data_IF_258958860643
#
_entry.id   IF_258958860643
#
_cell.length_a   1.000
_cell.length_b   1.000
_cell.length_c   1.000
_cell.angle_alpha   90.00
_cell.angle_beta   90.00
_cell.angle_gamma   90.00
#
_symmetry.space_group_name_H-M   'P 1'
#
loop_
_entity.id
_entity.type
_entity.pdbx_description
1 polymer ?
#
# COMPACT_ATOMS: atom_id res chain seq x y z
N UNK A 1 2.36 30.19 -2.83
CA UNK A 1 3.41 29.23 -2.96
C UNK A 1 5.10 29.13 -2.26
N UNK A 2 5.92 30.23 -2.65
CA UNK A 2 6.95 30.46 -2.25
C UNK A 2 7.38 30.07 -0.90
N UNK A 3 6.35 31.04 0.19
CA UNK A 3 6.34 30.59 1.34
C UNK A 3 6.07 28.96 1.69
N UNK A 4 5.43 28.82 0.94
CA UNK A 4 5.48 26.81 1.41
C UNK A 4 6.69 26.44 1.30
N UNK A 5 7.17 26.47 0.07
CA UNK A 5 8.19 25.81 -0.28
C UNK A 5 9.20 26.22 0.36
N UNK A 6 9.52 27.40 0.69
CA UNK A 6 10.20 27.88 2.42
C UNK A 6 10.35 27.10 3.69
N UNK A 7 9.26 27.21 3.68
CA UNK A 7 8.72 26.08 5.08
C UNK A 7 8.62 24.48 4.93
N UNK A 8 8.47 24.21 3.57
CA UNK A 8 9.03 22.87 3.92
C UNK A 8 10.12 22.45 3.56
N UNK A 9 11.07 22.91 2.95
CA UNK A 9 12.44 23.01 3.08
C UNK A 9 13.08 22.70 4.24
N UNK A 10 12.64 24.16 4.87
CA UNK A 10 13.70 24.33 6.39
C UNK A 10 12.76 23.38 7.59
N UNK A 11 11.83 22.88 7.60
CA UNK A 11 10.87 21.40 8.13
C UNK A 11 11.73 20.36 7.60
N UNK A 12 11.89 19.65 5.81
CA UNK A 12 12.02 18.77 5.43
C UNK A 12 13.53 18.56 6.26
N UNK A 13 14.46 20.15 5.70
CA UNK A 13 16.25 19.82 6.52
C UNK A 13 16.21 19.37 7.98
N UNK A 14 15.12 19.81 8.68
CA UNK A 14 15.23 20.11 10.40
C UNK A 14 15.11 18.57 11.00
N UNK A 15 13.98 17.89 10.37
CA UNK A 15 13.20 16.84 9.92
C UNK A 15 14.80 15.07 9.70
N UNK A 16 14.78 15.78 9.02
CA UNK A 16 16.07 14.68 8.39
C UNK A 16 17.59 15.09 8.99
N UNK A 17 17.92 16.26 9.50
CA UNK A 17 19.20 16.20 10.81
C UNK A 17 18.99 15.94 11.83
N UNK A 18 17.84 15.65 11.99
CA UNK A 18 17.13 15.16 13.39
C UNK A 18 17.91 14.09 13.72
N UNK A 19 18.32 13.21 12.70
CA UNK A 19 19.28 11.81 13.05
C UNK A 19 19.74 11.55 11.83
N UNK A 20 21.27 12.35 11.84
CA UNK A 20 22.42 12.04 11.28
C UNK A 20 22.80 10.82 10.69
N UNK A 21 22.99 10.01 9.26
CA UNK A 21 22.91 8.44 8.95
C UNK A 21 21.44 8.27 8.78
N UNK A 22 20.50 8.52 8.99
CA UNK A 22 18.99 8.02 8.78
C UNK A 22 18.60 8.14 7.29
N UNK A 23 18.37 6.69 6.80
CA UNK A 23 17.67 6.56 5.37
C UNK A 23 16.23 6.89 5.55
N UNK A 24 15.86 8.43 5.00
CA UNK A 24 14.55 8.51 5.12
C UNK A 24 14.21 9.47 3.97
N UNK A 25 12.85 8.92 3.99
CA UNK A 25 11.92 10.15 2.69
C UNK A 25 11.22 10.87 3.64
N UNK A 26 10.95 12.36 3.93
CA UNK A 26 10.73 12.73 4.44
C UNK A 26 9.50 13.58 3.73
N UNK A 27 8.24 13.59 4.12
CA UNK A 27 7.07 14.07 3.88
C UNK A 27 6.19 15.45 4.53
N UNK A 28 5.53 16.04 4.04
CA UNK A 28 5.15 16.73 5.03
C UNK A 28 2.90 16.25 4.81
N UNK A 29 2.17 17.16 5.59
CA UNK A 29 0.56 17.38 5.53
C UNK A 29 0.25 18.06 4.23
N UNK A 30 -0.60 17.67 2.98
CA UNK A 30 -1.06 18.39 2.38
C UNK A 30 -2.58 18.96 2.40
N UNK A 31 -3.06 20.27 1.91
CA UNK A 31 -4.11 20.59 1.36
C UNK A 31 -4.06 20.28 -0.36
N UNK A 32 -5.41 20.61 -0.94
CA UNK A 32 -5.54 20.67 -2.43
C UNK A 32 -6.37 21.43 -2.81
N UNK A 33 -6.09 21.90 -3.84
CA UNK A 33 -6.97 22.96 -4.75
C UNK A 33 -7.47 22.66 -6.64
N UNK A 34 -8.64 21.98 -6.37
CA UNK A 34 -9.83 22.64 -5.55
C UNK A 34 -9.79 22.00 -4.42
N UNK A 35 -10.62 22.55 -3.22
CA UNK A 35 -10.79 21.98 -2.75
C UNK A 35 -11.50 20.26 -3.17
N UNK A 36 -11.87 19.86 -1.71
CA UNK A 36 -12.31 18.35 -1.84
C UNK A 36 -11.82 17.74 -3.34
N UNK A 37 -10.98 17.81 -3.82
CA UNK A 37 -10.14 17.13 -4.74
C UNK A 37 -9.74 15.78 -4.01
N UNK A 38 -9.67 14.72 -4.29
CA UNK A 38 -9.45 13.87 -4.11
C UNK A 38 -9.44 13.48 -2.50
N UNK A 39 -10.40 13.68 -1.50
CA UNK A 39 -10.52 14.36 -0.29
C UNK A 39 -10.70 12.93 0.55
N UNK A 40 -10.54 12.12 0.22
CA UNK A 40 -10.35 10.74 1.37
C UNK A 40 -9.48 10.36 1.08
N UNK A 41 -8.90 10.26 -0.30
CA UNK A 41 -7.47 10.06 0.21
C UNK A 41 -6.03 10.89 0.82
N UNK A 42 -6.80 12.34 0.40
CA UNK A 42 -5.91 13.32 1.08
C UNK A 42 -6.03 13.52 2.82
N UNK A 43 -7.27 13.20 3.05
CA UNK A 43 -7.59 12.38 4.79
C UNK A 43 -6.54 11.46 5.37
N UNK A 44 -6.45 9.94 4.35
CA UNK A 44 -5.92 9.24 4.97
C UNK A 44 -4.80 9.18 4.95
N UNK A 45 -3.86 10.17 4.11
CA UNK A 45 -2.44 10.27 3.97
C UNK A 45 -2.02 11.50 5.00
N UNK A 46 -3.08 12.46 5.58
CA UNK A 46 -2.87 12.74 6.46
C UNK A 46 -3.04 12.53 8.13
N UNK A 47 -3.97 11.71 8.17
CA UNK A 47 -4.16 10.96 9.47
C UNK A 47 -3.26 9.81 9.98
N UNK A 48 -2.91 9.42 9.03
CA UNK A 48 -1.48 8.47 9.59
C UNK A 48 -0.62 8.65 10.60
N UNK A 49 -0.60 8.03 11.48
CA UNK A 49 0.40 8.06 12.44
C UNK A 49 1.68 7.68 12.05
N UNK A 50 2.83 8.36 12.84
CA UNK A 50 4.39 8.03 12.43
C UNK A 50 4.12 6.50 11.81
N UNK A 51 4.05 5.56 13.12
CA UNK A 51 4.14 4.33 13.13
C UNK A 51 3.06 3.69 11.77
N UNK A 52 2.17 4.18 11.64
CA UNK A 52 1.25 3.91 10.71
C UNK A 52 1.93 4.04 9.12
N UNK A 53 2.95 5.35 8.94
CA UNK A 53 3.66 5.10 7.77
C UNK A 53 4.42 3.99 7.07
N UNK A 54 4.98 3.10 7.97
CA UNK A 54 5.53 1.75 7.57
C UNK A 54 4.70 0.93 7.63
N UNK A 55 3.71 0.63 8.48
CA UNK A 55 3.06 -0.24 8.39
C UNK A 55 1.48 -0.48 6.80
N UNK A 56 1.19 0.97 6.84
CA UNK A 56 0.31 1.26 5.94
C UNK A 56 0.70 1.01 4.48
N UNK A 57 1.89 1.04 3.95
CA UNK A 57 2.48 0.82 2.91
C UNK A 57 1.88 -0.06 1.78
N UNK A 58 1.26 -1.11 2.61
CA UNK A 58 0.76 -2.59 1.98
C UNK A 58 -0.55 -2.47 1.55
N UNK A 59 -1.62 -0.90 2.29
CA UNK A 59 -2.46 -0.94 1.31
C UNK A 59 -3.31 0.23 0.27
N UNK A 60 -4.77 0.14 0.03
CA UNK A 60 -5.08 0.63 -0.93
C UNK A 60 -4.59 2.07 -1.69
N UNK A 61 -3.61 2.68 -0.60
CA UNK A 61 -3.80 3.83 -0.82
C UNK A 61 -2.28 4.56 -0.69
N UNK A 62 -0.91 3.58 -0.83
CA UNK A 62 0.53 4.01 -0.88
C UNK A 62 0.75 4.63 -2.60
N UNK A 63 1.81 5.54 -2.16
CA UNK A 63 3.02 6.22 -0.99
C UNK A 63 2.27 6.19 0.66
N UNK A 64 2.85 6.31 1.68
CA UNK A 64 2.02 6.45 3.01
C UNK A 64 2.40 8.21 2.92
N UNK A 65 3.67 8.77 2.38
CA UNK A 65 4.10 9.87 2.34
C UNK A 65 3.95 10.40 0.86
N UNK A 66 3.31 11.68 0.06
CA UNK A 66 3.14 11.62 -1.67
C UNK A 66 4.56 12.58 -1.49
N UNK A 67 4.59 12.33 -3.14
CA UNK A 67 5.28 13.28 -4.16
C UNK A 67 3.99 14.18 -4.42
N UNK A 68 4.56 15.73 -4.48
CA UNK A 68 5.95 16.21 -4.13
C UNK A 68 6.48 16.41 -3.19
N UNK A 69 5.94 15.99 -2.02
CA UNK A 69 6.50 16.53 -0.59
C UNK A 69 7.63 15.92 -0.28
N UNK A 70 8.49 15.07 -1.13
CA UNK A 70 9.01 13.92 -0.65
C UNK A 70 10.79 14.87 -0.74
N UNK A 71 11.37 15.28 0.46
CA UNK A 71 12.95 15.76 0.87
C UNK A 71 13.41 14.37 1.44
N UNK A 72 14.76 14.24 1.05
CA UNK A 72 15.83 13.41 1.39
C UNK A 72 17.53 13.38 0.89
N UNK A 73 18.22 12.98 1.48
CA UNK A 73 19.85 13.22 1.57
C UNK A 73 19.64 12.91 -0.24
N UNK A 74 20.92 13.69 -0.67
CA UNK A 74 21.04 13.14 -2.14
C UNK A 74 21.97 11.71 -2.12
N UNK A 75 22.88 11.45 -1.10
CA UNK A 75 23.14 10.16 -0.79
C UNK A 75 22.50 8.46 -0.73
N UNK A 76 20.77 9.11 -0.16
CA UNK A 76 20.02 8.61 -0.07
C UNK A 76 19.53 8.36 -1.45
N UNK A 77 19.08 8.92 -2.11
CA UNK A 77 19.06 9.82 -3.37
C UNK A 77 19.32 8.83 -4.55
N UNK A 78 20.86 8.66 -4.83
CA UNK A 78 21.36 8.01 -5.50
C UNK A 78 21.90 6.34 -4.91
N UNK A 79 21.75 5.86 -3.63
CA UNK A 79 21.58 4.64 -3.08
C UNK A 79 20.39 4.03 -3.34
N UNK A 80 19.52 4.87 -3.56
CA UNK A 80 18.19 4.00 -4.16
C UNK A 80 17.88 3.93 -5.76
N UNK A 81 18.51 4.71 -6.02
CA UNK A 81 18.26 5.06 -7.88
C UNK A 81 17.45 5.85 -8.36
N UNK A 82 17.67 6.10 -9.64
CA UNK A 82 17.02 6.96 -10.30
C UNK A 82 15.49 6.85 -10.47
N UNK A 83 14.69 7.79 -10.97
CA UNK A 83 13.12 7.17 -11.15
C UNK A 83 12.85 6.45 -11.96
N UNK A 84 11.78 5.61 -12.44
CA UNK A 84 11.85 4.85 -13.72
C UNK A 84 11.02 5.46 -14.64
N UNK A 85 11.88 5.69 -15.72
CA UNK A 85 11.25 6.34 -17.09
C UNK A 85 11.18 5.56 -18.36
N UNK A 86 10.14 4.60 -17.79
CA UNK A 86 9.64 4.15 -18.56
C UNK A 86 7.94 4.76 -19.72
N UNK A 87 8.04 6.03 -19.38
CA UNK A 87 6.83 6.50 -19.32
C UNK A 87 5.49 6.97 -19.06
N UNK A 88 4.37 7.08 -19.82
CA UNK A 88 3.03 6.74 -19.75
C UNK A 88 2.71 5.73 -19.46
N UNK A 89 1.79 5.81 -18.07
CA UNK A 89 1.54 4.95 -17.52
C UNK A 89 2.27 4.10 -16.41
N UNK A 90 3.93 4.12 -16.35
CA UNK A 90 4.24 3.98 -14.94
C UNK A 90 4.56 4.51 -13.49
N UNK A 91 4.28 4.39 -12.93
CA UNK A 91 4.11 4.89 -11.45
C UNK A 91 4.88 4.73 -11.21
N UNK A 92 5.96 5.70 -11.66
CA UNK A 92 7.52 5.86 -11.04
C UNK A 92 7.82 6.38 -9.56
N UNK A 93 6.58 7.10 -9.06
CA UNK A 93 6.53 7.18 -7.13
C UNK A 93 6.78 6.62 -6.53
N UNK A 94 5.73 5.69 -6.90
CA UNK A 94 5.44 4.16 -6.28
C UNK A 94 6.93 2.98 -6.32
N UNK A 95 7.09 2.98 -7.62
CA UNK A 95 8.42 2.09 -7.57
C UNK A 95 9.42 2.84 -7.03
N UNK A 96 9.88 4.07 -6.80
CA UNK A 96 11.11 4.79 -6.26
C UNK A 96 10.64 4.71 -4.70
N UNK A 97 9.67 4.74 -4.22
CA UNK A 97 9.29 4.55 -2.98
C UNK A 97 9.29 2.99 -1.94
N UNK A 98 9.35 2.25 -2.92
CA UNK A 98 9.49 0.38 -2.78
C UNK A 98 10.79 0.49 -2.56
N UNK A 99 11.55 1.04 -3.75
CA UNK A 99 12.95 0.57 -3.79
C UNK A 99 13.56 1.34 -2.70
N UNK A 100 12.99 2.47 -2.44
CA UNK A 100 13.77 3.46 -0.94
C UNK A 100 13.30 2.19 0.57
N UNK A 101 12.05 1.50 0.04
CA UNK A 101 11.59 0.48 1.45
C UNK A 101 12.81 -0.50 1.83
N UNK A 102 12.90 -1.12 0.14
CA UNK A 102 13.54 -2.56 0.13
C UNK A 102 15.75 -2.04 0.57
N UNK A 103 15.86 -1.21 0.08
CA UNK A 103 17.35 -0.67 0.80
C UNK A 103 17.32 -0.38 2.43
N UNK A 104 15.59 -0.11 3.16
CA UNK A 104 15.77 -0.21 4.20
C UNK A 104 15.69 1.17 4.74
N UNK A 105 15.16 2.00 3.68
CA UNK A 105 14.29 3.21 4.00
C UNK A 105 13.52 3.81 4.74
N UNK A 106 12.95 4.10 5.45
CA UNK A 106 12.18 4.82 6.45
C UNK A 106 11.28 5.89 5.69
N UNK A 107 9.94 5.92 5.91
CA UNK A 107 9.01 6.97 5.73
C UNK A 107 8.79 8.31 6.84
N UNK A 108 9.44 9.06 7.13
CA UNK A 108 8.76 10.21 8.03
C UNK A 108 7.70 11.21 7.29
N UNK A 109 7.14 11.97 8.30
CA UNK A 109 6.21 13.29 7.49
C UNK A 109 6.20 13.96 8.84
N UNK A 110 6.72 15.26 8.30
CA UNK A 110 6.76 17.08 9.25
C UNK A 110 4.42 16.87 8.97
N UNK A 111 4.48 16.85 10.51
CA UNK A 111 3.05 17.02 11.15
C UNK A 111 2.08 18.05 10.78
N UNK A 112 2.91 19.27 9.61
CA UNK A 112 2.57 20.49 9.47
C UNK A 112 2.17 20.27 7.94
N UNK A 113 0.79 21.27 7.47
CA UNK A 113 0.51 20.95 5.92
C UNK A 113 1.20 22.14 5.22
N UNK A 114 2.27 21.42 4.42
CA UNK A 114 3.03 22.70 3.99
C UNK A 114 3.38 22.18 2.59
N UNK A 115 2.24 21.53 2.08
CA UNK A 115 2.27 21.82 0.34
C UNK A 115 0.27 22.32 -0.10
N UNK A 116 0.37 22.71 -0.78
CA UNK A 116 -0.89 22.83 -2.06
C UNK A 116 -0.40 21.78 -3.04
N UNK A 117 -1.23 20.71 -2.71
CA UNK A 117 -1.31 19.61 -4.27
C UNK A 117 -2.52 19.96 -5.10
N UNK A 118 -1.85 20.64 -6.34
CA UNK A 118 -2.93 21.54 -7.30
C UNK A 118 -3.69 19.98 -7.91
N UNK A 119 -5.02 19.73 -8.02
CA UNK A 119 -5.38 18.48 -8.76
C UNK A 119 -5.75 19.75 -10.03
N UNK A 120 -5.39 17.94 -11.31
CA UNK A 120 -5.98 18.99 -12.76
C UNK A 120 -6.28 17.32 -13.24
N UNK A 121 -7.17 17.64 -13.99
CA UNK A 121 -8.26 16.74 -14.99
C UNK A 121 -6.87 15.44 -15.85
N UNK A 122 -5.89 16.86 -16.24
CA UNK A 122 -5.10 15.92 -17.40
C UNK A 122 -3.99 15.36 -16.32
N UNK A 123 -3.85 15.14 -15.58
CA UNK A 123 -3.02 14.08 -13.84
C UNK A 123 -2.64 13.09 -14.80
N UNK A 124 -0.94 12.73 -15.04
CA UNK A 124 -0.46 11.29 -14.71
C UNK A 124 -1.03 10.65 -14.48
N UNK A 125 -1.20 10.61 -13.58
CA UNK A 125 -1.87 9.69 -12.95
C UNK A 125 -3.12 8.59 -13.29
N UNK A 126 -3.85 9.49 -13.82
CA UNK A 126 -4.50 8.87 -14.80
C UNK A 126 -4.89 8.03 -16.03
N UNK A 127 -2.91 7.63 -16.51
CA UNK A 127 -2.42 6.97 -16.97
C UNK A 127 -2.15 5.87 -16.89
N UNK A 128 -2.08 5.58 -15.36
CA UNK A 128 -1.77 4.49 -14.74
C UNK A 128 -2.69 3.53 -14.27
N UNK A 129 -2.85 2.29 -14.92
CA UNK A 129 -4.02 1.19 -14.54
C UNK A 129 -4.09 0.68 -13.47
N UNK A 130 -5.16 0.83 -12.85
CA UNK A 130 -5.60 0.09 -11.92
C UNK A 130 -4.91 -1.47 -11.28
N UNK A 131 -4.74 -2.35 -12.89
CA UNK A 131 -4.18 -3.48 -12.58
C UNK A 131 -2.71 -3.34 -12.08
N UNK A 132 -1.93 -2.36 -12.82
CA UNK A 132 -0.46 -1.84 -12.72
C UNK A 132 -0.29 -1.73 -11.07
N UNK A 133 -0.90 -0.87 -10.67
CA UNK A 133 -1.10 -0.87 -9.27
C UNK A 133 -1.03 -1.86 -8.32
N UNK A 134 -2.06 -2.72 -8.67
CA UNK A 134 -2.46 -3.90 -8.19
C UNK A 134 -1.52 -4.96 -7.78
N UNK A 135 -0.75 -5.38 -9.07
CA UNK A 135 0.02 -5.85 -9.16
C UNK A 135 1.45 -5.66 -8.60
N UNK A 136 1.84 -4.97 -8.60
CA UNK A 136 2.82 -4.00 -7.81
C UNK A 136 2.89 -3.88 -6.51
N UNK A 137 1.55 -3.77 -5.66
CA UNK A 137 1.27 -3.76 -4.13
C UNK A 137 1.23 -5.38 -3.84
N UNK A 138 0.37 -6.03 -4.81
CA UNK A 138 0.96 -7.91 -4.46
C UNK A 138 2.02 -8.29 -4.34
N UNK A 139 3.17 -8.06 -5.11
CA UNK A 139 4.65 -8.40 -5.51
C UNK A 139 5.10 -7.84 -4.49
N UNK A 140 5.05 -6.22 -3.79
CA UNK A 140 5.73 -6.08 -2.68
C UNK A 140 5.20 -6.68 -1.01
N UNK A 141 3.53 -6.91 -1.40
CA UNK A 141 3.47 -8.08 0.23
C UNK A 141 3.97 -9.23 0.08
N UNK A 142 3.98 -9.65 -0.89
CA UNK A 142 4.67 -11.08 -1.49
C UNK A 142 6.17 -10.85 -0.14
N UNK A 143 6.51 -10.24 -1.08
CA UNK A 143 8.07 -9.88 -0.81
C UNK A 143 8.67 -9.65 0.43
N UNK A 144 7.81 -8.57 1.37
CA UNK A 144 7.83 -8.03 2.62
C UNK A 144 7.60 -8.91 3.57
N UNK A 145 6.26 -9.36 3.39
CA UNK A 145 5.54 -9.91 4.45
C UNK A 145 5.20 -11.71 4.28
N UNK A 146 4.52 -11.83 2.96
CA UNK A 146 4.40 -14.14 2.97
C UNK A 146 5.71 -14.32 2.96
N UNK A 147 6.61 -13.71 2.06
CA UNK A 147 8.08 -14.20 2.10
C UNK A 147 8.38 -14.45 3.87
N UNK A 148 7.86 -14.12 4.71
CA UNK A 148 8.20 -14.28 6.21
C UNK A 148 6.86 -15.70 7.46
N UNK A 149 5.95 -15.80 6.01
CA UNK A 149 4.78 -15.88 6.80
C UNK A 149 4.90 -17.74 6.06
N UNK A 150 4.48 -18.63 7.11
CA UNK A 150 3.97 -19.98 6.81
C UNK A 150 2.70 -19.90 6.30
N UNK A 151 2.02 -19.64 6.85
CA UNK A 151 0.27 -19.65 6.45
C UNK A 151 -0.18 -18.15 7.00
N UNK A 152 -1.36 -18.40 6.32
CA UNK A 152 -2.09 -16.96 6.84
C UNK A 152 -3.57 -17.01 6.09
N UNK A 153 -4.53 -16.43 6.66
CA UNK A 153 -6.17 -16.25 6.56
C UNK A 153 -6.27 -14.90 5.89
N UNK A 154 -7.38 -15.09 5.01
CA UNK A 154 -7.93 -14.13 3.74
C UNK A 154 -8.97 -13.83 4.19
N UNK A 155 -9.17 -12.35 5.18
CA UNK A 155 -10.45 -11.70 5.45
C UNK A 155 -10.96 -11.49 4.55
N UNK A 156 -12.33 -12.18 4.17
CA UNK A 156 -13.33 -11.39 2.80
C UNK A 156 -13.05 -12.43 1.63
N UNK A 157 -14.09 -13.29 1.99
CA UNK A 157 -14.57 -14.73 0.89
C UNK A 157 -15.28 -14.05 -0.28
N UNK A 158 -15.23 -12.88 -0.20
CA UNK A 158 -16.17 -12.34 -2.01
C UNK A 158 -14.40 -12.03 -2.93
N UNK A 159 -15.41 -10.79 -3.62
CA UNK A 159 -14.73 -10.50 -4.76
C UNK A 159 -13.57 -9.93 -4.20
N UNK A 160 -12.72 -9.61 -3.53
CA UNK A 160 -11.55 -8.74 -3.36
C UNK A 160 -10.40 -10.14 -2.89
N UNK A 161 -10.96 -10.76 -1.53
CA UNK A 161 -10.03 -11.84 -1.35
C UNK A 161 -9.83 -12.52 -2.08
N UNK A 162 -10.79 -13.31 -2.54
CA UNK A 162 -10.78 -14.06 -4.26
C UNK A 162 -9.53 -13.49 -5.27
N UNK A 163 -9.83 -11.98 -5.39
CA UNK A 163 -8.72 -11.46 -6.61
C UNK A 163 -7.48 -11.25 -5.88
N UNK A 164 -6.51 -10.96 -4.58
CA UNK A 164 -5.68 -11.42 -4.05
C UNK A 164 -5.16 -13.08 -4.27
N UNK A 165 -6.23 -13.93 -3.40
CA UNK A 165 -5.56 -15.27 -3.88
C UNK A 165 -5.17 -15.55 -5.44
N UNK A 166 -5.76 -15.32 -6.35
CA UNK A 166 -5.45 -15.19 -7.99
C UNK A 166 -4.53 -14.75 -7.84
N UNK A 167 -4.50 -13.97 -7.27
CA UNK A 167 -2.75 -13.05 -7.88
C UNK A 167 -1.63 -13.37 -7.45
N UNK A 168 -1.57 -14.00 -6.19
CA UNK A 168 -0.58 -14.57 -5.33
C UNK A 168 0.30 -15.32 -6.27
N UNK A 169 1.86 -15.72 -6.11
CA UNK A 169 2.32 -16.81 -6.74
C UNK A 169 1.77 -18.06 -6.40
N UNK A 170 2.44 -19.19 -7.20
CA UNK A 170 1.81 -20.41 -6.55
C UNK A 170 2.44 -20.85 -5.18
N UNK A 171 3.71 -20.94 -5.10
CA UNK A 171 4.04 -21.31 -3.38
C UNK A 171 3.28 -20.26 -2.55
N UNK A 172 3.16 -19.02 -2.55
CA UNK A 172 1.87 -18.24 -1.72
C UNK A 172 0.31 -18.52 -1.74
N UNK A 173 -0.06 -18.88 -2.78
CA UNK A 173 -1.48 -19.85 -2.89
C UNK A 173 -1.06 -20.61 -1.53
N UNK A 174 -0.53 -21.35 -1.40
CA UNK A 174 -0.75 -22.87 -0.63
C UNK A 174 -0.43 -22.44 1.26
N UNK A 175 0.36 -20.92 0.96
CA UNK A 175 0.11 -20.15 2.53
C UNK A 175 -1.35 -20.28 2.91
N UNK A 176 -2.51 -19.81 1.71
CA UNK A 176 -3.85 -19.24 2.19
C UNK A 176 -4.08 -20.83 2.88
N UNK A 177 -4.48 -20.88 4.15
CA UNK A 177 -5.19 -21.20 5.39
C UNK A 177 -6.64 -21.52 5.01
N UNK A 178 -7.29 -20.65 4.64
CA UNK A 178 -8.79 -20.28 4.55
C UNK A 178 -9.25 -18.59 3.94
N UNK A 179 -10.36 -18.52 3.43
CA UNK A 179 -10.65 -17.50 3.75
C UNK A 179 -11.70 -17.07 4.93
N UNK A 180 -11.68 -16.41 5.17
CA UNK A 180 -13.45 -15.96 6.55
C UNK A 180 -13.74 -14.82 6.32
N UNK A 181 -15.03 -15.11 6.36
CA UNK A 181 -16.06 -13.70 6.38
C UNK A 181 -17.31 -13.71 7.35
N UNK A 182 -17.95 -12.68 7.78
CA UNK A 182 -19.31 -12.51 8.79
C UNK A 182 -20.65 -12.91 8.21
N UNK A 183 -20.37 -13.00 6.90
CA UNK A 183 -22.01 -13.43 5.55
C UNK A 183 -21.75 -14.92 5.43
N UNK A 184 -23.03 -15.11 6.57
CA UNK A 184 -23.46 -16.77 6.40
C UNK A 184 -23.50 -17.37 5.09
N UNK A 185 -23.90 -16.47 4.03
CA UNK A 185 -24.51 -17.29 2.33
C UNK A 185 -22.79 -17.62 2.12
N UNK A 186 -22.13 -16.88 2.46
CA UNK A 186 -20.44 -16.91 1.62
C UNK A 186 -19.70 -18.38 2.68
N UNK A 187 -19.95 -18.11 4.08
CA UNK A 187 -19.30 -19.53 5.12
C UNK A 187 -20.28 -20.80 4.73
N UNK A 188 -21.66 -21.20 4.39
CA UNK A 188 -22.51 -21.63 3.59
C UNK A 188 -21.79 -22.81 2.97
N UNK A 189 -21.44 -21.87 1.52
CA UNK A 189 -21.02 -22.34 1.00
C UNK A 189 -19.72 -23.47 0.74
N UNK A 190 -18.95 -23.20 2.26
CA UNK A 190 -17.68 -23.82 2.85
C UNK A 190 -16.82 -24.14 2.39
N UNK A 191 -16.24 -23.75 0.95
CA UNK A 191 -15.11 -23.42 0.13
C UNK A 191 -15.00 -22.86 -0.67
N UNK A 192 -14.34 -21.82 -1.25
CA UNK A 192 -13.81 -21.43 -2.75
C UNK A 192 -12.99 -22.24 -3.35
N UNK A 193 -13.33 -22.83 -5.16
CA UNK A 193 -12.25 -23.20 -5.91
C UNK A 193 -11.97 -22.35 -6.65
N UNK A 194 -10.27 -22.48 -7.05
CA UNK A 194 -10.41 -21.81 -8.16
C UNK A 194 -10.00 -22.60 -9.61
N UNK A 195 -11.46 -21.58 -9.55
CA UNK A 195 -11.51 -22.93 -11.10
C UNK A 195 -10.30 -22.45 -12.57
N UNK A 196 -9.25 -21.40 -12.57
CA UNK A 196 -8.86 -21.10 -13.40
C UNK A 196 -7.21 -21.92 -13.27
N UNK A 197 -7.21 -22.60 -12.26
CA UNK A 197 -6.03 -23.27 -11.59
C UNK A 197 -5.82 -24.13 -12.77
N UNK A 198 -4.61 -24.37 -13.06
CA UNK A 198 -3.90 -25.14 -13.85
C UNK A 198 -4.05 -26.80 -13.04
N UNK A 199 -3.56 -26.36 -11.53
CA UNK A 199 -3.59 -27.83 -10.72
C UNK A 199 -4.29 -28.63 -10.09
N UNK A 200 -4.76 -29.97 -10.47
CA UNK A 200 -5.38 -30.90 -10.48
C UNK A 200 -5.19 -32.34 -9.25
N UNK A 201 -5.86 -32.11 -8.21
CA UNK A 201 -7.60 -31.56 -8.02
C UNK A 201 -7.49 -29.79 -7.98
N UNK A 202 -8.41 -29.42 -8.73
CA UNK A 202 -8.33 -27.65 -8.35
C UNK A 202 -8.22 -27.21 -6.49
N UNK A 203 -7.78 -26.00 -6.37
CA UNK A 203 -7.45 -25.94 -4.96
C UNK A 203 -9.01 -25.54 -4.63
N UNK A 204 -8.71 -25.83 -3.26
CA UNK A 204 -10.32 -26.16 -2.87
C UNK A 204 -9.95 -24.91 -1.60
N UNK A 205 -10.04 -23.80 -1.09
CA UNK A 205 -9.81 -23.19 0.01
C UNK A 205 -11.41 -23.14 0.95
N UNK A 206 -11.12 -23.69 2.32
CA UNK A 206 -12.40 -23.36 3.32
C UNK A 206 -12.89 -21.66 3.60
N UNK A 207 -13.63 -21.86 3.59
CA UNK A 207 -14.74 -20.69 3.68
C UNK A 207 -15.19 -20.56 5.24
N UNK A 208 -14.16 -20.19 6.36
CA UNK A 208 -14.44 -19.69 7.65
C UNK A 208 -15.30 -18.79 8.19
N UNK A 209 -16.08 -18.83 9.08
CA UNK A 209 -16.62 -17.09 9.95
C UNK A 209 -15.46 -17.35 10.77
N UNK A 210 -15.75 -15.76 10.79
CA UNK A 210 -14.38 -15.00 11.28
C UNK A 210 -13.87 -15.64 13.07
N UNK A 211 -14.62 -16.16 13.64
CA UNK A 211 -14.67 -16.72 14.84
C UNK A 211 -13.69 -18.09 14.92
N UNK A 212 -13.43 -18.70 14.13
CA UNK A 212 -12.92 -20.21 13.60
C UNK A 212 -11.35 -19.57 13.00
N UNK A 213 -11.34 -18.48 12.48
CA UNK A 213 -10.19 -18.28 11.49
C UNK A 213 -9.00 -17.55 12.68
N UNK A 214 -7.82 -18.33 12.13
CA UNK A 214 -6.57 -18.51 12.49
C UNK A 214 -5.40 -17.13 12.08
N UNK A 215 -4.97 -16.29 13.16
CA UNK A 215 -4.01 -15.10 12.42
C UNK A 215 -2.54 -16.04 11.73
N UNK A 216 -1.82 -15.60 11.01
CA UNK A 216 -2.50 -14.31 10.45
C UNK A 216 -3.35 -13.92 9.54
N UNK A 217 -3.43 -12.97 9.62
CA UNK A 217 -4.65 -11.71 8.52
C UNK A 217 -4.11 -11.21 6.96
N UNK A 218 -4.68 -10.99 6.36
CA UNK A 218 -4.43 -10.69 5.05
C UNK A 218 -6.66 -10.01 5.10
N UNK A 219 -6.72 -8.77 5.09
CA UNK A 219 -7.67 -8.28 5.78
C UNK A 219 -8.08 -7.35 3.43
N UNK A 220 -8.76 -8.49 3.12
CA UNK A 220 -9.26 -7.32 1.80
C UNK A 220 -10.95 -6.89 1.64
N UNK A 221 -10.18 -5.63 2.18
CA UNK A 221 -11.97 -4.61 2.31
C UNK A 221 -12.40 -3.72 1.13
N UNK A 222 -13.28 -3.41 0.43
CA UNK A 222 -13.63 -2.06 -0.09
C UNK A 222 -13.95 -1.43 0.44
N UNK A 223 -13.14 -0.44 0.57
CA UNK A 223 -13.52 1.32 1.14
C UNK A 223 -14.35 1.72 0.24
N UNK A 224 -15.22 2.21 0.64
CA UNK A 224 -17.01 2.62 -0.87
C UNK A 224 -15.69 3.87 -1.41
N UNK A 225 -16.20 3.22 -2.72
CA UNK A 225 -15.67 4.06 -4.40
C UNK A 225 -14.11 4.22 -4.46
N UNK A 226 -13.82 3.57 -5.84
CA UNK A 226 -12.72 3.53 -6.53
C UNK A 226 -11.12 2.99 -5.92
N UNK A 227 -11.32 2.69 -4.64
CA UNK A 227 -9.90 1.89 -4.13
C UNK A 227 -10.62 0.45 -3.55
N UNK A 228 -9.44 -0.32 -3.93
CA UNK A 228 -9.71 -1.91 -2.99
C UNK A 228 -8.46 -1.98 -1.93
N UNK A 229 -8.96 -2.08 -1.03
CA UNK A 229 -7.71 -1.63 0.33
C UNK A 229 -7.57 -3.42 0.23
N UNK A 230 -6.41 -3.68 0.02
CA UNK A 230 -5.67 -4.78 0.91
C UNK A 230 -5.00 -4.00 2.19
N UNK A 231 -5.72 -4.24 3.20
CA UNK A 231 -4.93 -4.30 4.66
C UNK A 231 -4.71 -5.39 5.42
N UNK A 232 -3.18 -5.47 5.35
CA UNK A 232 -2.44 -5.99 6.28
C UNK A 232 -2.68 -5.78 7.70
N UNK A 233 -3.89 -6.34 8.66
CA UNK A 233 -3.90 -6.55 9.65
C UNK A 233 -3.12 -7.89 9.77
N UNK A 234 -1.62 -7.00 10.29
CA UNK A 234 -0.60 -8.41 11.02
C UNK A 234 -1.40 -8.20 12.85
N UNK A 235 -2.25 -9.10 12.98
CA UNK A 235 -2.08 -9.14 14.38
C UNK A 235 -0.89 -10.03 14.95
N UNK A 236 0.25 -8.98 14.79
CA UNK A 236 1.07 -9.61 16.02
C UNK A 236 0.14 -9.67 17.52
N UNK A 237 0.59 -11.35 17.74
CA UNK A 237 -0.18 -10.99 19.17
C UNK A 237 0.86 -10.24 20.12
#
# INVERSE_FOLDING_TARGET
QQLFLHCFLRAGFVALTSDPGSQRIVGCKVCRVPEGSTERYTRWINSLSPEQLLTQVYTSHGPTVIMPTWFCSRDWFEKVGPFNEGGKGVPEDLLFFYQSLRRGGHAIRVDECLLVYRYHEHAATHSVLEETIWSLRVHFLQERVLSQWESFTVWNAGKQGRRLYRSLSPTNQKKVKAFCDVDENKIQKGFYTYEESKERPKPRIPVLHFTNASPPFIVCVKLVSVCVCVCVCVCLR
#
